data_IF_986784505109
#
_entry.id   IF_986784505109
#
_cell.length_a   1.000
_cell.length_b   1.000
_cell.length_c   1.000
_cell.angle_alpha   90.00
_cell.angle_beta   90.00
_cell.angle_gamma   90.00
#
_symmetry.space_group_name_H-M   'P 1'
#
loop_
_entity.id
_entity.type
_entity.pdbx_description
1 polymer ?
#
# COMPACT_ATOMS: atom_id res chain seq x y z
N UNK A 1 -2.59 -22.00 6.52
CA UNK A 1 -3.80 -21.07 6.31
C UNK A 1 -3.24 -19.78 5.38
N UNK A 2 -4.58 -19.38 4.56
CA UNK A 2 -4.28 -18.31 3.53
C UNK A 2 -4.06 -17.15 5.07
N UNK A 3 -3.21 -15.94 3.85
CA UNK A 3 -3.00 -14.89 3.84
C UNK A 3 -4.40 -13.98 4.15
N UNK A 4 -4.25 -13.10 5.11
CA UNK A 4 -5.72 -12.00 5.12
C UNK A 4 -5.12 -10.82 4.73
N UNK A 5 -5.60 -9.95 3.81
CA UNK A 5 -5.19 -8.75 3.18
C UNK A 5 -6.28 -7.75 3.52
N UNK A 6 -6.65 -6.42 4.48
CA UNK A 6 -6.69 -5.83 4.67
C UNK A 6 -6.54 -4.51 3.80
N UNK A 7 -7.34 -4.56 2.91
CA UNK A 7 -7.00 -3.49 1.77
C UNK A 7 -7.39 -1.90 1.75
N UNK A 8 -6.64 -1.11 2.35
CA UNK A 8 -7.39 0.40 2.27
C UNK A 8 -6.87 1.17 1.12
N UNK A 9 -8.58 2.08 1.29
CA UNK A 9 -8.03 3.10 0.15
C UNK A 9 -7.40 4.07 -0.05
N UNK A 10 -6.75 4.85 -0.67
CA UNK A 10 -6.02 6.13 -1.04
C UNK A 10 -6.96 7.35 -0.63
N UNK A 11 -6.10 8.60 -0.66
CA UNK A 11 -7.12 9.54 -0.03
C UNK A 11 -8.46 10.15 -0.96
N UNK A 12 -7.74 9.38 -2.46
CA UNK A 12 -8.93 10.21 -3.86
C UNK A 12 -9.91 9.37 -4.84
N UNK A 13 -9.99 7.97 -3.65
CA UNK A 13 -11.26 7.37 -4.55
C UNK A 13 -11.32 6.13 -3.54
N UNK A 14 -12.69 5.56 -3.47
CA UNK A 14 -13.53 4.56 -2.67
C UNK A 14 -12.74 2.99 -2.90
N UNK A 15 -12.94 2.10 -2.12
CA UNK A 15 -12.90 1.22 -2.62
C UNK A 15 -13.76 0.62 -4.02
N UNK A 16 -14.67 1.27 -4.30
CA UNK A 16 -15.57 1.09 -5.59
C UNK A 16 -14.64 1.12 -6.66
N UNK A 17 -13.50 2.15 -6.36
CA UNK A 17 -12.99 2.51 -7.77
C UNK A 17 -12.58 1.30 -8.87
N UNK A 18 -12.26 0.98 -9.98
CA UNK A 18 -12.15 -0.03 -10.72
C UNK A 18 -10.65 -0.40 -10.32
N UNK A 19 -9.40 0.59 -10.17
CA UNK A 19 -8.31 0.43 -9.80
C UNK A 19 -8.46 -0.45 -8.28
N UNK A 20 -8.88 -0.44 -7.70
CA UNK A 20 -8.88 -1.04 -5.91
C UNK A 20 -9.93 -2.81 -6.76
N UNK A 21 -10.86 -2.10 -7.29
CA UNK A 21 -11.42 -3.93 -7.69
C UNK A 21 -10.53 -4.76 -8.58
N UNK A 22 -10.16 -4.42 -9.27
CA UNK A 22 -8.68 -5.50 -9.98
C UNK A 22 -7.91 -5.59 -8.73
N UNK A 23 -7.61 -5.00 -7.83
CA UNK A 23 -6.71 -5.18 -7.52
C UNK A 23 -7.11 -6.17 -5.92
N UNK A 24 -8.21 -5.77 -5.42
CA UNK A 24 -8.53 -6.93 -4.79
C UNK A 24 -8.70 -7.94 -5.81
N UNK A 25 -9.34 -8.47 -6.80
CA UNK A 25 -9.41 -9.42 -7.59
C UNK A 25 -8.24 -10.50 -7.33
N UNK A 26 -7.06 -9.61 -8.05
CA UNK A 26 -5.92 -10.09 -7.93
C UNK A 26 -5.15 -10.65 -6.66
N UNK A 27 -5.54 -10.08 -5.61
CA UNK A 27 -4.95 -10.26 -4.37
C UNK A 27 -5.81 -11.57 -3.95
N UNK A 28 -7.33 -11.50 -4.52
CA UNK A 28 -7.92 -12.56 -3.78
C UNK A 28 -7.23 -13.84 -4.22
N UNK A 29 -6.59 -14.27 -5.39
CA UNK A 29 -5.91 -15.60 -5.95
C UNK A 29 -4.86 -15.95 -5.36
N UNK A 30 -4.67 -14.83 -4.21
CA UNK A 30 -3.19 -15.41 -2.99
C UNK A 30 -3.81 -15.23 -1.49
N UNK A 31 -5.04 -14.81 -1.50
CA UNK A 31 -5.44 -14.80 0.17
C UNK A 31 -6.90 -14.39 0.00
N UNK A 32 -7.45 -14.38 1.44
CA UNK A 32 -8.94 -13.55 1.69
C UNK A 32 -8.18 -11.95 1.87
N UNK A 33 -9.27 -11.08 1.48
CA UNK A 33 -9.63 -9.80 1.01
C UNK A 33 -10.46 -9.30 1.74
N UNK A 34 -10.16 -8.06 2.56
CA UNK A 34 -11.23 -7.39 3.08
C UNK A 34 -11.06 -5.72 2.51
N UNK A 35 -11.77 -4.78 1.71
CA UNK A 35 -11.76 -3.79 1.40
C UNK A 35 -12.24 -2.71 2.51
N UNK A 36 -11.43 -2.03 2.67
CA UNK A 36 -11.81 -0.83 3.48
C UNK A 36 -11.75 0.31 2.97
N UNK A 37 -13.04 1.40 3.61
CA UNK A 37 -13.01 2.83 3.44
C UNK A 37 -13.38 3.68 4.58
N UNK A 38 -12.27 4.83 4.79
CA UNK A 38 -12.45 5.82 5.52
C UNK A 38 -13.89 6.54 5.73
N UNK A 39 -14.22 6.42 7.39
CA UNK A 39 -16.02 7.12 7.18
C UNK A 39 -16.00 8.47 6.57
N UNK A 40 -14.91 9.65 6.10
CA UNK A 40 -15.05 10.40 5.36
C UNK A 40 -15.25 10.30 3.89
N UNK A 41 -14.76 8.82 3.46
CA UNK A 41 -15.21 8.50 2.00
C UNK A 41 -17.01 7.85 2.01
N UNK A 42 -17.26 6.94 2.85
CA UNK A 42 -18.79 6.49 3.21
C UNK A 42 -19.52 7.31 3.57
N UNK A 43 -19.22 8.48 3.96
CA UNK A 43 -20.26 9.92 4.22
C UNK A 43 -19.93 10.69 3.04
N UNK A 44 -19.19 10.34 1.90
CA UNK A 44 -19.02 11.37 0.25
C UNK A 44 -18.47 12.62 0.80
N UNK A 45 -17.31 12.53 1.91
CA UNK A 45 -16.77 13.70 2.42
C UNK A 45 -15.50 14.07 1.23
N UNK A 46 -14.86 14.85 0.75
CA UNK A 46 -13.78 15.39 -0.20
C UNK A 46 -12.40 15.29 0.76
N UNK A 47 -13.09 16.00 2.07
CA UNK A 47 -11.58 15.89 2.75
C UNK A 47 -11.43 14.66 3.42
N UNK A 48 -10.06 14.48 3.58
CA UNK A 48 -9.84 13.00 4.94
C UNK A 48 -9.97 13.47 5.69
N UNK A 49 -10.28 12.82 7.18
CA UNK A 49 -10.45 12.47 8.46
C UNK A 49 -8.74 13.20 8.96
N UNK A 50 -8.86 13.87 10.23
CA UNK A 50 -7.48 13.73 11.45
C UNK A 50 -6.70 12.52 11.12
N UNK A 51 -5.21 12.75 10.81
CA UNK A 51 -4.68 11.49 11.35
C UNK A 51 -5.39 10.70 12.90
N UNK A 52 -5.16 11.11 13.84
CA UNK A 52 -6.02 10.15 14.62
C UNK A 52 -7.35 8.96 13.79
N UNK A 53 -8.09 10.18 13.92
CA UNK A 53 -9.62 8.93 13.43
C UNK A 53 -9.17 8.32 12.29
N UNK A 54 -8.09 8.74 11.08
CA UNK A 54 -8.20 7.92 10.34
C UNK A 54 -7.07 6.20 10.87
N UNK A 55 -6.36 6.38 11.91
CA UNK A 55 -6.04 4.98 12.44
C UNK A 55 -6.71 4.73 13.07
N UNK A 56 -8.02 5.49 13.85
CA UNK A 56 -8.64 4.94 14.82
C UNK A 56 -9.97 4.13 13.83
N UNK A 57 -10.36 4.35 12.89
CA UNK A 57 -10.96 3.92 11.97
C UNK A 57 -10.47 2.90 10.74
N UNK A 58 -9.11 2.54 10.94
CA UNK A 58 -8.28 1.15 10.59
C UNK A 58 -7.99 0.20 11.15
N UNK A 59 -7.83 0.48 12.54
CA UNK A 59 -7.74 -0.46 13.55
C UNK A 59 -9.18 -1.29 13.90
N UNK A 60 -10.29 -0.32 13.97
CA UNK A 60 -11.73 -0.99 14.03
C UNK A 60 -12.34 -1.75 12.70
N UNK A 61 -11.63 -1.46 11.47
CA UNK A 61 -11.60 -2.35 10.46
C UNK A 61 -10.75 -3.72 10.38
N UNK A 62 -9.91 -3.54 11.09
CA UNK A 62 -8.85 -4.79 11.26
C UNK A 62 -9.46 -5.40 12.12
N UNK A 63 -9.88 -5.27 13.83
CA UNK A 63 -10.85 -6.14 14.22
C UNK A 63 -11.99 -6.66 13.98
N UNK A 64 -13.00 -6.02 13.40
CA UNK A 64 -14.21 -6.59 12.71
C UNK A 64 -13.62 -7.34 11.43
N UNK A 65 -12.69 -7.17 10.40
CA UNK A 65 -12.34 -8.06 9.73
C UNK A 65 -11.39 -9.30 9.76
N UNK A 66 -10.74 -9.26 11.14
CA UNK A 66 -9.95 -10.55 11.31
C UNK A 66 -10.73 -11.83 11.69
N UNK A 67 -10.30 -12.61 11.15
CA UNK A 67 -10.70 -14.20 11.78
C UNK A 67 -9.51 -15.23 12.61
N UNK A 68 -9.64 -15.59 13.48
CA UNK A 68 -9.34 -16.80 13.74
C UNK A 68 -8.43 -17.97 12.84
N UNK A 69 -9.10 -18.05 11.91
CA UNK A 69 -8.44 -19.25 10.73
C UNK A 69 -8.21 -18.25 10.28
N UNK A 70 -7.42 -17.05 10.02
CA UNK A 70 -6.83 -16.15 9.13
C UNK A 70 -5.66 -16.74 9.17
N UNK A 71 -4.72 -17.06 8.16
CA UNK A 71 -2.72 -16.97 7.98
C UNK A 71 -2.53 -15.31 8.48
N UNK A 72 -1.08 -15.29 8.17
CA UNK A 72 -0.91 -13.58 8.05
C UNK A 72 -1.59 -12.75 8.25
N UNK A 73 -1.59 -11.85 9.06
CA UNK A 73 -2.34 -10.42 8.59
C UNK A 73 -1.55 -9.26 8.00
N UNK A 74 -2.32 -9.23 6.70
CA UNK A 74 -1.66 -7.97 5.88
C UNK A 74 -2.46 -7.04 5.86
N UNK A 75 -1.78 -5.94 5.93
CA UNK A 75 -2.01 -4.43 5.77
C UNK A 75 -1.80 -3.95 4.63
N UNK A 76 -2.52 -4.05 3.22
CA UNK A 76 -1.92 -3.50 2.30
C UNK A 76 -2.89 -2.35 1.76
N UNK A 77 -2.21 -1.27 1.21
CA UNK A 77 -2.92 0.18 0.93
C UNK A 77 -2.69 0.78 -0.43
N UNK A 78 -3.57 1.56 -0.48
CA UNK A 78 -2.82 2.34 -2.08
C UNK A 78 -2.68 3.94 -1.02
N UNK A 79 -1.54 4.35 -1.62
CA UNK A 79 -1.26 5.79 -1.27
C UNK A 79 -1.15 6.08 0.75
N UNK A 80 -2.44 6.86 0.61
CA UNK A 80 -2.78 7.41 2.48
C UNK A 80 -2.97 5.95 2.60
N UNK A 81 -3.68 4.94 2.26
CA UNK A 81 -4.43 3.47 2.81
C UNK A 81 -3.20 2.87 3.34
N UNK A 82 -2.01 2.95 2.66
CA UNK A 82 -0.44 1.73 2.76
C UNK A 82 0.18 2.79 4.29
N UNK A 83 -0.09 4.52 4.25
CA UNK A 83 0.67 5.13 5.02
C UNK A 83 -0.13 5.26 6.51
N UNK A 84 -1.13 5.22 6.33
CA UNK A 84 -2.36 4.51 7.80
C UNK A 84 -1.65 3.61 8.05
N UNK A 85 -2.06 2.57 6.95
CA UNK A 85 -1.73 1.16 8.11
C UNK A 85 -0.31 1.17 8.44
N UNK A 86 0.81 1.85 7.81
CA UNK A 86 2.42 2.07 8.78
C UNK A 86 2.14 2.81 10.21
N UNK A 87 0.80 3.13 10.37
CA UNK A 87 0.72 3.81 12.11
C UNK A 87 -0.21 2.71 13.03
N UNK A 88 -0.85 2.33 12.27
CA UNK A 88 -1.92 0.85 12.42
C UNK A 88 -0.76 -0.34 13.28
N UNK A 89 0.01 -0.29 12.59
CA UNK A 89 1.18 -1.28 12.69
C UNK A 89 2.50 -1.30 14.02
N UNK A 90 2.20 0.52 14.59
CA UNK A 90 2.99 0.68 15.79
C UNK A 90 2.03 -0.18 16.94
N UNK A 91 1.15 0.09 17.08
CA UNK A 91 0.09 -0.56 18.01
C UNK A 91 -0.57 -1.47 17.96
N UNK A 92 -0.89 -2.29 16.83
CA UNK A 92 -1.35 -3.45 16.78
C UNK A 92 -0.33 -4.71 15.93
N UNK A 93 -0.75 -5.92 16.20
CA UNK A 93 -0.01 -6.97 15.69
C UNK A 93 -0.24 -7.11 14.28
N UNK A 94 0.24 -6.76 13.72
CA UNK A 94 0.09 -7.78 12.21
C UNK A 94 1.46 -8.15 11.74
N UNK A 95 1.07 -8.38 10.90
CA UNK A 95 2.45 -9.54 10.68
C UNK A 95 3.27 -9.29 9.31
N UNK A 96 2.74 -8.11 8.13
CA UNK A 96 3.21 -7.35 6.78
C UNK A 96 2.52 -6.45 6.90
N UNK A 97 3.27 -5.21 6.28
CA UNK A 97 2.42 -4.21 5.30
C UNK A 97 2.69 -4.05 3.83
N UNK A 98 2.15 -3.80 2.96
CA UNK A 98 2.26 -3.67 1.57
C UNK A 98 1.80 -1.79 1.38
N UNK A 99 2.58 -1.09 0.86
CA UNK A 99 2.36 0.01 0.31
C UNK A 99 2.46 0.43 -1.13
N UNK A 100 1.70 0.45 -1.97
CA UNK A 100 0.90 0.46 -3.28
C UNK A 100 1.18 2.00 -3.53
N UNK A 101 2.33 2.89 -3.94
CA UNK A 101 2.74 3.80 -3.68
C UNK A 101 2.47 4.55 -2.42
N UNK A 102 3.53 4.72 -1.78
CA UNK A 102 3.69 5.65 -0.97
C UNK A 102 3.95 6.66 -1.18
N UNK A 103 2.74 7.42 0.03
CA UNK A 103 3.19 9.27 -0.08
C UNK A 103 3.81 9.93 0.54
N UNK A 104 5.12 9.37 0.21
CA UNK A 104 6.73 9.98 1.35
C UNK A 104 6.21 11.71 1.70
N UNK A 105 6.50 12.67 0.85
CA UNK A 105 6.08 13.45 0.13
C UNK A 105 4.73 14.48 -0.03
N UNK A 106 4.71 15.36 -0.16
CA UNK A 106 3.10 16.33 -0.56
C UNK A 106 3.71 16.90 -2.08
N UNK A 107 2.40 16.59 -3.33
CA UNK A 107 2.85 17.08 -4.54
C UNK A 107 3.97 18.51 -4.81
N UNK A 108 4.98 18.97 -5.17
CA UNK A 108 5.41 19.49 -5.17
C UNK A 108 6.47 20.05 -4.36
N UNK A 109 6.06 19.37 -3.09
CA UNK A 109 7.37 19.35 -1.83
C UNK A 109 7.99 18.00 -1.33
N UNK A 110 8.82 18.28 -1.87
CA UNK A 110 10.23 17.32 -1.56
C UNK A 110 10.69 17.62 -0.13
N UNK A 111 10.56 18.74 0.38
CA UNK A 111 11.72 18.88 1.69
C UNK A 111 10.67 18.65 3.05
N UNK A 112 9.65 18.14 2.81
CA UNK A 112 8.96 17.74 4.05
C UNK A 112 8.09 16.32 3.87
N UNK A 113 9.17 15.40 4.78
CA UNK A 113 8.88 14.02 4.64
C UNK A 113 7.70 13.04 5.46
N UNK A 114 7.15 12.59 4.96
CA UNK A 114 6.02 11.70 5.51
C UNK A 114 7.07 10.26 6.74
N UNK A 115 7.88 10.19 7.46
CA UNK A 115 8.80 9.71 6.80
C UNK A 115 9.25 9.05 8.50
N UNK A 116 8.49 9.85 9.98
CA UNK A 116 8.91 9.52 11.05
C UNK A 116 7.99 7.91 11.53
N UNK A 117 7.17 7.76 10.77
CA UNK A 117 6.21 6.11 11.17
C UNK A 117 6.97 5.36 10.60
N UNK A 118 7.28 5.01 9.36
CA UNK A 118 8.76 4.63 8.54
C UNK A 118 10.31 4.03 9.68
N UNK A 119 10.60 5.06 10.42
CA UNK A 119 11.37 5.15 10.86
C UNK A 119 11.48 4.55 11.90
N UNK A 120 10.02 4.94 13.08
CA UNK A 120 9.35 3.76 14.01
C UNK A 120 9.22 2.04 13.74
N UNK A 121 8.49 2.22 12.54
CA UNK A 121 8.63 0.84 12.44
C UNK A 121 9.33 -0.39 12.60
N UNK A 122 8.78 -1.29 13.03
CA UNK A 122 9.48 -2.84 13.27
C UNK A 122 8.79 -4.20 12.10
N UNK A 123 7.14 -3.67 11.92
CA UNK A 123 7.10 -4.80 10.86
C UNK A 123 7.50 -4.63 10.10
N UNK A 124 7.89 -5.99 9.32
CA UNK A 124 8.27 -6.22 7.83
C UNK A 124 7.22 -5.12 6.63
N UNK A 125 8.04 -5.02 5.92
CA UNK A 125 7.00 -3.89 5.03
C UNK A 125 7.75 -4.15 3.31
N UNK A 126 6.61 -4.09 2.41
CA UNK A 126 6.95 -4.10 0.87
C UNK A 126 6.69 -2.62 0.18
N UNK A 127 7.55 -1.87 -0.24
CA UNK A 127 6.82 -1.09 -1.37
C UNK A 127 7.01 -1.18 -2.60
N UNK A 128 5.67 -0.82 -3.02
CA UNK A 128 5.79 -1.10 -4.39
C UNK A 128 5.59 0.15 -5.00
N UNK A 129 6.63 0.91 -5.64
CA UNK A 129 7.05 2.63 -6.12
C UNK A 129 6.91 2.47 -7.39
N UNK A 130 6.45 3.55 -8.18
CA UNK A 130 6.87 3.82 -9.65
C UNK A 130 7.94 4.94 -9.42
N UNK A 131 8.42 4.74 -10.57
CA UNK A 131 9.68 5.53 -10.71
C UNK A 131 9.48 7.26 -11.29
N UNK A 132 8.38 7.25 -11.88
CA UNK A 132 7.51 8.31 -11.86
C UNK A 132 6.16 8.95 -10.75
N UNK A 133 6.44 8.24 -9.85
CA UNK A 133 5.71 8.77 -8.79
C UNK A 133 6.04 10.33 -8.42
N UNK A 134 5.70 10.71 -8.44
CA UNK A 134 5.65 12.51 -7.80
C UNK A 134 5.73 12.52 -5.95
N UNK A 135 5.06 11.95 -5.96
CA UNK A 135 4.67 11.73 -4.05
C UNK A 135 5.64 10.67 -3.27
N UNK A 136 6.33 9.76 -4.44
CA UNK A 136 7.61 9.38 -3.77
C UNK A 136 8.89 8.93 -4.65
N UNK A 137 9.49 10.15 -4.67
CA UNK A 137 10.76 9.83 -5.55
C UNK A 137 11.81 9.03 -4.96
N UNK A 138 12.45 7.83 -5.36
CA UNK A 138 13.32 6.82 -5.62
C UNK A 138 14.49 6.99 -4.56
N UNK A 139 15.00 8.27 -5.15
CA UNK A 139 16.01 9.05 -4.47
C UNK A 139 16.09 9.47 -2.56
N UNK A 140 14.77 9.76 -2.66
CA UNK A 140 14.20 10.37 -1.12
C UNK A 140 13.82 8.93 -0.54
N UNK A 141 13.27 7.81 -0.97
CA UNK A 141 12.74 6.80 -0.45
C UNK A 141 14.18 5.70 -0.39
N UNK A 142 15.42 5.82 -1.24
CA UNK A 142 16.27 4.10 -0.92
C UNK A 142 17.38 4.80 0.52
N UNK A 143 17.36 6.27 0.89
CA UNK A 143 18.19 6.80 1.72
C UNK A 143 17.23 6.67 3.08
N UNK A 144 15.85 6.92 3.38
CA UNK A 144 14.90 6.19 4.20
C UNK A 144 15.21 4.67 4.30
N UNK A 145 15.43 4.28 3.48
CA UNK A 145 14.93 2.73 3.95
C UNK A 145 16.14 1.74 4.20
N UNK A 146 17.45 2.61 3.71
CA UNK A 146 18.62 2.21 4.76
C UNK A 146 18.50 2.00 5.97
N UNK A 147 18.07 3.21 6.77
CA UNK A 147 18.12 3.67 8.10
C UNK A 147 16.73 3.14 8.63
N UNK A 148 15.81 2.45 8.05
CA UNK A 148 14.87 1.59 8.68
C UNK A 148 14.80 0.53 9.21
N UNK A 149 14.57 0.28 10.85
CA UNK A 149 14.62 -0.75 11.48
C UNK A 149 13.88 -2.18 10.79
N UNK A 150 12.56 -2.16 10.63
CA UNK A 150 12.08 -2.33 9.92
C UNK A 150 12.86 -3.47 8.64
N UNK A 151 12.74 -4.90 8.61
CA UNK A 151 12.58 -5.85 7.19
C UNK A 151 12.00 -5.08 6.43
N UNK A 152 12.69 -4.13 5.19
CA UNK A 152 12.04 -3.55 4.28
C UNK A 152 12.68 -4.14 2.96
N UNK A 153 11.56 -4.11 1.86
CA UNK A 153 11.81 -4.80 0.28
C UNK A 153 11.07 -3.64 -0.34
N UNK A 154 11.66 -3.45 -1.76
CA UNK A 154 11.46 -2.42 -2.11
C UNK A 154 11.06 -3.12 -3.67
N UNK A 155 9.75 -3.05 -4.54
CA UNK A 155 9.96 -3.73 -5.76
C UNK A 155 9.16 -2.29 -6.86
N UNK A 156 10.47 -2.01 -7.82
CA UNK A 156 10.42 -0.74 -8.55
C UNK A 156 9.57 -0.60 -9.63
N UNK A 157 8.46 -0.40 -10.08
CA UNK A 157 7.72 -0.01 -11.29
C UNK A 157 8.48 1.05 -12.52
N UNK A 158 9.67 0.10 -13.37
CA UNK A 158 9.46 0.93 -14.34
C UNK A 158 8.82 1.69 -15.03
N UNK A 159 8.58 3.04 -14.55
CA UNK A 159 8.01 4.26 -16.02
C UNK A 159 6.51 4.03 -15.48
N UNK A 160 6.16 3.19 -14.19
CA UNK A 160 5.12 3.73 -13.05
C UNK A 160 4.73 4.99 -12.42
N UNK A 161 3.85 5.66 -12.57
CA UNK A 161 3.03 6.57 -11.85
C UNK A 161 2.50 5.92 -10.16
N UNK A 162 2.08 7.28 -9.58
CA UNK A 162 1.63 7.11 -8.39
C UNK A 162 0.42 6.09 -8.26
N UNK A 163 -0.17 5.93 -9.56
CA UNK A 163 -1.10 4.18 -9.48
C UNK A 163 -0.57 3.48 -10.17
N UNK A 164 0.67 2.84 -10.26
CA UNK A 164 1.75 2.32 -10.75
C UNK A 164 1.25 1.79 -12.42
N UNK A 165 0.78 2.62 -12.91
CA UNK A 165 0.53 2.27 -14.45
C UNK A 165 1.26 3.34 -15.15
N UNK A 166 2.10 2.13 -16.06
CA UNK A 166 2.67 2.54 -17.20
C UNK A 166 2.35 3.27 -18.51
N UNK A 167 3.09 3.92 -18.87
CA UNK A 167 2.58 4.62 -20.00
C UNK A 167 2.48 3.62 -21.58
N UNK A 168 1.49 3.40 -22.28
CA UNK A 168 1.19 2.52 -23.37
C UNK A 168 2.60 2.74 -24.53
N UNK A 169 3.03 3.92 -24.65
CA UNK A 169 3.93 3.71 -25.61
C UNK A 169 5.05 3.12 -24.82
N UNK A 170 5.70 3.37 -23.66
CA UNK A 170 6.86 2.52 -22.80
C UNK A 170 6.41 0.91 -22.91
N UNK A 171 5.23 0.40 -22.63
CA UNK A 171 4.79 -0.88 -22.72
C UNK A 171 5.24 -1.49 -24.07
N UNK A 172 4.59 -0.64 -25.05
CA UNK A 172 4.72 -0.78 -26.37
C UNK A 172 5.88 -1.28 -27.09
N UNK A 173 7.17 -0.44 -26.57
CA UNK A 173 8.36 -0.89 -26.65
C UNK A 173 9.43 -1.84 -26.30
N UNK A 174 8.81 -2.48 -25.11
CA UNK A 174 8.94 -3.52 -24.28
C UNK A 174 7.93 -5.02 -24.62
N UNK A 175 7.27 -5.08 -25.69
CA UNK A 175 6.31 -5.97 -25.78
C UNK A 175 5.61 -6.41 -24.46
N UNK A 176 4.79 -5.38 -23.86
CA UNK A 176 4.36 -5.73 -22.56
C UNK A 176 3.32 -5.10 -22.35
N UNK A 177 2.59 -5.62 -21.16
CA UNK A 177 0.91 -4.83 -21.05
C UNK A 177 0.89 -4.79 -19.85
N UNK A 178 -0.01 -3.48 -19.49
CA UNK A 178 -0.18 -2.86 -18.06
C UNK A 178 -0.57 -4.48 -17.07
N UNK A 179 -0.99 -5.58 -17.61
CA UNK A 179 -1.22 -6.49 -16.51
C UNK A 179 0.00 -7.97 -16.53
N UNK A 180 0.84 -7.61 -17.29
CA UNK A 180 2.11 -8.10 -17.03
C UNK A 180 2.85 -7.30 -15.92
N UNK A 181 2.57 -5.88 -16.01
CA UNK A 181 3.02 -5.54 -14.86
C UNK A 181 2.68 -5.54 -13.64
N UNK A 182 1.48 -5.82 -13.29
CA UNK A 182 0.22 -5.76 -12.91
C UNK A 182 0.66 -7.23 -11.83
N UNK A 183 0.89 -8.45 -12.96
CA UNK A 183 0.87 -9.53 -12.40
C UNK A 183 2.61 -9.69 -11.56
N UNK A 184 3.45 -9.32 -11.95
CA UNK A 184 4.83 -9.19 -11.19
C UNK A 184 4.97 -8.41 -9.67
N UNK A 185 3.90 -7.31 -9.58
CA UNK A 185 3.85 -6.83 -8.48
C UNK A 185 3.18 -7.29 -7.70
N UNK A 186 1.65 -8.79 -8.24
CA UNK A 186 1.46 -9.56 -7.69
C UNK A 186 2.39 -10.72 -7.04
N UNK A 187 3.19 -10.90 -8.03
CA UNK A 187 3.59 -12.47 -7.68
C UNK A 187 5.07 -12.26 -6.76
N UNK A 188 5.59 -10.60 -6.47
CA UNK A 188 6.36 -9.92 -5.42
C UNK A 188 5.78 -9.56 -3.95
N UNK A 189 4.25 -9.42 -4.41
CA UNK A 189 3.48 -9.71 -3.00
C UNK A 189 3.13 -10.92 -2.28
N UNK A 190 3.18 -12.40 -2.99
CA UNK A 190 3.24 -13.36 -2.79
C UNK A 190 4.60 -14.08 -2.19
N UNK A 191 5.33 -13.77 -2.89
CA UNK A 191 7.08 -14.12 -2.51
C UNK A 191 6.94 -13.30 -1.33
N UNK A 192 7.00 -12.39 -0.88
CA UNK A 192 7.20 -11.35 0.27
C UNK A 192 6.15 -11.40 1.49
N UNK A 193 4.95 -12.33 1.50
CA UNK A 193 4.09 -13.06 2.16
C UNK A 193 4.66 -14.09 2.72
N UNK A 194 5.19 -15.22 1.48
CA UNK A 194 5.10 -16.30 1.85
C UNK A 194 6.38 -16.65 2.96
N UNK A 195 7.58 -15.36 2.72
CA UNK A 195 9.12 -15.26 3.61
C UNK A 195 8.45 -15.03 5.21
N UNK A 196 7.08 -14.67 5.61
CA UNK A 196 7.21 -14.07 6.74
C UNK A 196 7.11 -15.54 7.60
#
# INVERSE_FOLDING_TARGET
>A
MKPFFLFAAGAGAPSTHPWMQRWKDRLATIGRVALFDYPYMREKRKRPDRLPQLIAAHREALAQNRHPDDGATVLIGKSMGGRIGCHVALEEKVDALVCLGYPLCAMGDRTRLRDEVLRALRTPILFVQGTRDPLCPLDLLEPLRAEMKARNVLHVVEGGDHSLIVPKRQLQVKGETQEDVDQRILNQIAQFVEQL
#
